data_IF_413953504545
#
_entry.id   IF_413953504545
#
_cell.length_a   1.000
_cell.length_b   1.000
_cell.length_c   1.000
_cell.angle_alpha   90.00
_cell.angle_beta   90.00
_cell.angle_gamma   90.00
#
_symmetry.space_group_name_H-M   'P 1'
#
loop_
_entity.id
_entity.type
_entity.pdbx_description
1 polymer ?
#
# COMPACT_ATOMS: atom_id res chain seq x y z
N UNK A 1 7.00 -0.20 6.47
CA UNK A 1 6.20 0.03 5.01
C UNK A 1 4.90 0.52 5.73
N UNK A 2 4.85 1.23 5.47
CA UNK A 2 3.05 2.14 5.63
C UNK A 2 2.41 1.60 4.66
N UNK A 3 1.64 0.17 4.30
CA UNK A 3 1.40 0.19 3.67
C UNK A 3 -0.25 0.52 3.19
N UNK A 4 -0.43 1.50 2.38
CA UNK A 4 -1.92 2.08 2.19
C UNK A 4 -3.23 0.83 2.89
N UNK A 5 -3.24 2.00 3.89
CA UNK A 5 -4.80 1.34 4.34
C UNK A 5 -6.10 1.59 3.56
N UNK A 6 -6.18 -0.21 3.50
CA UNK A 6 -7.38 -0.26 2.35
C UNK A 6 -8.80 -0.01 3.05
N UNK A 7 -9.07 1.11 3.07
CA UNK A 7 -10.05 1.81 3.73
C UNK A 7 -11.92 0.74 3.33
N UNK A 8 -12.29 0.35 4.33
CA UNK A 8 -13.45 -0.16 4.48
C UNK A 8 -15.00 0.76 4.16
N UNK A 9 -15.97 0.05 3.66
CA UNK A 9 -16.86 0.83 3.48
C UNK A 9 -17.46 1.86 5.05
N UNK A 10 -17.31 1.23 5.86
CA UNK A 10 -17.50 1.92 7.40
C UNK A 10 -16.32 2.85 7.50
N UNK A 11 -15.62 2.79 7.37
CA UNK A 11 -14.22 3.92 7.25
C UNK A 11 -14.37 4.64 6.45
N UNK A 12 -14.73 4.70 5.47
CA UNK A 12 -14.72 5.68 4.12
C UNK A 12 -15.94 6.56 4.78
N UNK A 13 -16.96 5.86 5.67
CA UNK A 13 -18.08 7.24 6.18
C UNK A 13 -17.41 8.24 7.01
N UNK A 14 -16.17 7.27 8.09
CA UNK A 14 -15.98 8.15 8.75
C UNK A 14 -14.82 9.02 8.17
N UNK A 15 -14.03 8.59 7.31
CA UNK A 15 -13.11 9.72 6.45
C UNK A 15 -13.98 10.86 5.96
N UNK A 16 -15.09 10.42 5.11
CA UNK A 16 -15.70 11.45 4.76
C UNK A 16 -16.47 11.73 5.21
N UNK A 17 -16.73 11.89 6.88
CA UNK A 17 -17.75 13.09 7.35
C UNK A 17 -17.12 14.56 7.81
N UNK A 18 -16.10 14.83 7.75
CA UNK A 18 -15.42 16.22 7.61
C UNK A 18 -15.84 16.97 6.08
N UNK A 19 -16.22 16.46 5.04
CA UNK A 19 -16.44 16.99 3.67
C UNK A 19 -18.22 17.41 3.86
N UNK A 20 -18.94 16.68 4.58
CA UNK A 20 -20.10 16.94 5.39
C UNK A 20 -20.30 18.03 6.05
N UNK A 21 -19.36 18.33 7.05
CA UNK A 21 -19.34 19.07 8.08
C UNK A 21 -18.86 20.56 7.66
N UNK A 22 -17.66 20.26 6.86
CA UNK A 22 -17.39 21.81 5.79
C UNK A 22 -18.49 22.77 5.64
N UNK A 23 -18.88 23.51 4.73
CA UNK A 23 -19.73 24.40 4.71
C UNK A 23 -20.12 24.47 3.58
N UNK A 24 -19.20 23.62 2.44
CA UNK A 24 -19.29 23.56 1.47
C UNK A 24 -20.68 23.16 0.96
N UNK A 25 -21.29 23.58 0.18
CA UNK A 25 -22.63 23.13 -0.38
C UNK A 25 -22.32 22.58 -2.01
N UNK A 26 -20.84 22.31 -2.11
CA UNK A 26 -20.47 21.77 -3.23
C UNK A 26 -20.00 20.26 -3.27
N UNK A 27 -20.16 19.42 -4.00
CA UNK A 27 -18.84 18.27 -3.90
C UNK A 27 -18.69 17.88 -5.24
N UNK A 28 -17.90 17.81 -5.39
CA UNK A 28 -17.61 17.28 -7.07
C UNK A 28 -16.29 15.82 -6.80
N UNK A 29 -16.64 14.59 -7.35
CA UNK A 29 -16.28 13.52 -7.14
C UNK A 29 -15.38 13.27 -8.85
N UNK A 30 -14.31 13.56 -9.40
CA UNK A 30 -13.62 12.85 -9.70
C UNK A 30 -13.52 11.42 -9.68
N UNK A 31 -14.04 10.92 -11.07
CA UNK A 31 -14.12 9.42 -11.04
C UNK A 31 -12.90 8.70 -12.32
N UNK A 32 -11.93 7.88 -12.00
CA UNK A 32 -11.06 7.45 -13.34
C UNK A 32 -11.39 6.09 -13.35
N UNK A 33 -11.15 5.34 -14.24
CA UNK A 33 -11.53 4.15 -14.38
C UNK A 33 -10.61 3.11 -13.35
N UNK A 34 -9.48 3.39 -13.33
CA UNK A 34 -8.14 2.85 -12.03
C UNK A 34 -7.53 3.98 -11.75
N UNK A 35 -7.10 3.34 -10.47
CA UNK A 35 -5.85 4.65 -9.77
C UNK A 35 -5.16 4.03 -8.63
N UNK A 36 -3.81 4.25 -8.72
CA UNK A 36 -3.29 3.60 -7.64
C UNK A 36 -1.92 4.36 -7.01
N UNK A 37 -1.77 4.41 -5.72
CA UNK A 37 -0.40 5.10 -5.12
C UNK A 37 0.51 5.13 -6.27
N UNK A 38 0.78 4.29 -6.44
CA UNK A 38 2.27 3.78 -7.50
C UNK A 38 2.19 4.63 -8.68
N UNK A 39 1.11 4.96 -9.13
CA UNK A 39 0.98 5.34 -10.48
C UNK A 39 1.73 6.76 -10.32
N UNK A 40 1.09 7.37 -8.99
CA UNK A 40 1.98 8.49 -9.02
C UNK A 40 3.52 8.98 -9.01
N UNK A 41 3.70 7.94 -8.28
CA UNK A 41 5.42 7.48 -8.13
C UNK A 41 6.16 7.26 -9.44
N UNK A 42 5.77 6.25 -9.72
CA UNK A 42 6.03 5.42 -11.63
C UNK A 42 6.33 6.73 -12.72
N UNK A 43 4.78 7.29 -12.80
CA UNK A 43 4.84 8.16 -13.80
C UNK A 43 5.42 9.94 -13.51
N UNK A 44 5.27 10.13 -12.17
CA UNK A 44 5.91 11.45 -12.13
C UNK A 44 7.77 11.52 -12.19
N UNK A 45 8.52 10.69 -12.16
CA UNK A 45 9.91 10.62 -12.91
C UNK A 45 10.11 10.30 -14.24
N UNK A 46 9.59 9.62 -14.79
CA UNK A 46 9.25 8.93 -15.94
C UNK A 46 9.43 9.98 -17.56
N UNK A 47 8.67 10.85 -17.64
CA UNK A 47 8.82 11.99 -18.49
C UNK A 47 9.41 13.27 -18.81
N UNK A 48 10.48 13.24 -19.74
CA UNK A 48 11.17 14.45 -19.77
C UNK A 48 10.37 15.83 -19.29
N UNK A 49 10.78 16.22 -17.88
CA UNK A 49 11.06 17.37 -17.05
C UNK A 49 9.96 17.58 -17.03
N UNK A 50 8.71 17.48 -17.71
CA UNK A 50 7.06 17.76 -17.21
C UNK A 50 6.64 16.78 -16.73
N UNK A 51 6.41 17.39 -15.07
CA UNK A 51 5.08 16.23 -14.30
C UNK A 51 3.95 15.72 -14.93
N UNK A 52 3.27 14.89 -15.73
CA UNK A 52 1.57 14.75 -15.79
C UNK A 52 1.02 15.42 -14.57
N UNK A 53 1.17 15.14 -13.60
CA UNK A 53 0.03 16.13 -12.46
C UNK A 53 0.64 17.16 -12.33
N UNK A 54 -0.14 18.65 -13.19
CA UNK A 54 0.41 19.85 -13.08
C UNK A 54 -0.29 20.34 -11.35
N UNK A 55 -1.37 19.91 -11.42
CA UNK A 55 -2.61 20.37 -10.36
C UNK A 55 -2.31 19.47 -9.35
N UNK A 56 -1.24 19.27 -8.55
CA UNK A 56 -0.81 19.13 -7.23
C UNK A 56 -1.48 19.59 -5.95
N UNK A 57 -2.92 19.54 -6.29
CA UNK A 57 -3.46 19.91 -5.02
C UNK A 57 -3.15 18.91 -3.38
N UNK A 58 -2.12 18.07 -4.14
CA UNK A 58 -1.21 17.06 -2.55
C UNK A 58 -0.47 18.14 -1.99
N UNK A 59 0.09 19.38 -3.02
CA UNK A 59 1.16 19.94 -1.89
C UNK A 59 -0.35 20.63 -0.47
N UNK A 60 -1.26 20.78 -0.69
CA UNK A 60 -1.99 21.27 0.33
C UNK A 60 -2.35 20.13 1.40
N UNK A 61 -2.17 18.95 1.15
CA UNK A 61 -2.28 17.42 1.55
C UNK A 61 -1.39 17.51 3.43
N UNK A 62 -1.78 17.78 4.72
CA UNK A 62 -1.46 18.30 5.75
C UNK A 62 -0.61 16.61 6.03
N UNK A 63 -0.86 15.60 5.76
CA UNK A 63 -1.12 13.85 5.71
C UNK A 63 0.75 13.75 4.63
N UNK A 64 1.59 13.49 4.99
CA UNK A 64 3.14 12.86 4.32
C UNK A 64 3.04 11.71 4.84
N UNK A 65 2.39 10.74 4.92
CA UNK A 65 2.18 9.17 5.05
C UNK A 65 1.11 8.40 4.60
N UNK A 66 1.18 7.63 3.84
CA UNK A 66 0.37 6.49 3.49
C UNK A 66 -1.42 6.82 2.74
N UNK A 67 -1.19 7.37 1.38
CA UNK A 67 -2.81 7.24 0.58
C UNK A 67 -3.44 5.60 1.12
N UNK A 68 -4.49 5.77 1.08
CA UNK A 68 -5.47 4.75 0.92
C UNK A 68 -5.73 3.96 -0.35
N UNK A 69 -5.05 2.77 -0.27
CA UNK A 69 -5.32 2.16 -2.11
C UNK A 69 -6.74 2.15 -1.84
N UNK A 70 -7.02 2.16 -3.53
CA UNK A 70 -8.51 2.06 -4.06
C UNK A 70 -9.10 1.10 -3.70
N UNK A 71 -10.30 0.19 -3.26
CA UNK A 71 -11.07 -1.00 -2.92
C UNK A 71 -12.07 -0.75 -3.42
N UNK A 72 -11.99 -1.72 -4.80
CA UNK A 72 -13.15 -2.02 -5.46
C UNK A 72 -14.32 -1.95 -4.93
N UNK A 73 -14.43 -2.62 -3.75
CA UNK A 73 -16.10 -2.99 -3.05
C UNK A 73 -16.27 -1.17 -2.94
N UNK A 74 -15.56 -0.86 -2.11
CA UNK A 74 -15.95 0.40 -1.02
C UNK A 74 -16.35 1.06 -2.34
N UNK A 75 -15.35 1.49 -3.59
CA UNK A 75 -15.69 2.42 -4.40
C UNK A 75 -17.18 2.37 -5.16
N UNK A 76 -18.05 0.88 -5.09
CA UNK A 76 -19.36 0.80 -5.50
C UNK A 76 -20.56 1.26 -4.35
N UNK A 77 -20.09 1.65 -3.18
CA UNK A 77 -21.01 1.97 -2.56
C UNK A 77 -20.80 3.71 -2.40
N UNK A 78 -19.79 3.96 -2.84
CA UNK A 78 -19.75 5.39 -2.23
C UNK A 78 -20.16 6.34 -3.43
N UNK A 79 -20.43 6.38 -4.48
CA UNK A 79 -21.47 6.95 -5.11
C UNK A 79 -23.17 7.19 -4.37
N UNK A 80 -23.48 5.80 -4.07
CA UNK A 80 -24.50 5.80 -3.08
C UNK A 80 -24.79 6.13 -2.24
N UNK A 81 -23.67 6.40 -1.30
CA UNK A 81 -23.59 6.49 0.10
C UNK A 81 -23.68 8.13 0.22
N UNK A 82 -22.65 8.64 -0.97
CA UNK A 82 -22.79 10.79 -0.88
C UNK A 82 -24.14 10.43 -1.40
N UNK A 83 -24.96 10.13 -2.15
CA UNK A 83 -26.26 10.57 -2.76
C UNK A 83 -26.99 10.48 -1.50
N UNK A 84 -27.13 9.67 -0.51
CA UNK A 84 -27.42 8.85 0.51
C UNK A 84 -27.83 9.89 1.84
N UNK A 85 -26.32 10.71 1.72
CA UNK A 85 -26.15 11.58 2.64
C UNK A 85 -26.62 13.17 3.14
N UNK A 86 -27.13 13.20 1.87
CA UNK A 86 -28.18 14.43 1.42
C UNK A 86 -28.48 14.59 0.69
N UNK A 87 -29.87 16.06 0.65
CA UNK A 87 -30.57 16.23 -0.48
C UNK A 87 -29.79 16.65 -1.73
N UNK A 88 -28.67 16.06 -2.22
CA UNK A 88 -27.82 16.67 -3.43
C UNK A 88 -29.18 16.71 -5.04
N UNK A 89 -28.10 18.08 -5.37
CA UNK A 89 -29.07 17.75 -6.84
C UNK A 89 -27.81 17.16 -8.03
N UNK A 90 -28.00 16.12 -8.03
CA UNK A 90 -26.77 15.16 -8.66
C UNK A 90 -26.93 15.51 -10.64
N UNK A 91 -25.39 15.94 -10.95
CA UNK A 91 -25.05 16.41 -11.87
C UNK A 91 -23.95 15.70 -12.68
N UNK A 92 -24.12 14.24 -13.60
CA UNK A 92 -23.00 14.16 -14.32
C UNK A 92 -22.91 14.45 -15.12
N UNK A 93 -21.08 14.67 -15.52
CA UNK A 93 -21.02 15.62 -16.66
C UNK A 93 -19.93 14.30 -17.49
N UNK A 94 -19.93 14.35 -18.34
CA UNK A 94 -19.79 13.67 -19.58
C UNK A 94 -19.02 14.27 -20.68
N UNK A 95 -19.73 15.59 -21.07
CA UNK A 95 -19.00 16.26 -21.58
C UNK A 95 -18.06 17.52 -20.78
N UNK A 96 -16.69 17.41 -20.58
CA UNK A 96 -15.52 17.93 -20.19
C UNK A 96 -15.52 19.34 -20.09
N UNK A 97 -17.06 20.07 -20.61
CA UNK A 97 -16.82 21.40 -20.81
C UNK A 97 -17.76 22.58 -19.53
N UNK A 98 -16.77 22.66 -18.35
CA UNK A 98 -17.14 23.41 -17.31
C UNK A 98 -17.89 24.70 -17.64
N UNK A 99 -17.72 25.37 -18.71
CA UNK A 99 -18.55 26.86 -19.32
C UNK A 99 -19.95 26.15 -19.12
N UNK A 100 -20.63 25.02 -19.31
CA UNK A 100 -22.48 24.69 -19.49
C UNK A 100 -22.86 23.99 -17.89
N UNK A 101 -21.85 24.54 -16.98
CA UNK A 101 -22.49 24.09 -15.59
C UNK A 101 -22.80 24.57 -14.63
N UNK A 102 -24.26 24.40 -14.48
CA UNK A 102 -25.06 24.99 -13.91
C UNK A 102 -25.27 24.45 -12.49
N UNK A 103 -24.46 24.96 -11.55
CA UNK A 103 -24.02 24.63 -10.59
C UNK A 103 -25.32 25.71 -9.35
N UNK A 104 -26.49 24.97 -8.80
CA UNK A 104 -27.30 25.44 -8.18
C UNK A 104 -27.03 26.18 -6.85
N UNK A 105 -26.92 27.87 -6.28
CA UNK A 105 -26.69 27.99 -5.50
C UNK A 105 -27.45 28.09 -3.87
N UNK A 106 -28.54 27.46 -4.42
CA UNK A 106 -29.47 27.08 -3.53
C UNK A 106 -30.42 25.80 -2.95
N UNK A 107 -29.34 24.65 -3.77
CA UNK A 107 -29.23 23.32 -2.96
C UNK A 107 -28.07 22.85 -3.44
N UNK A 108 -27.43 21.90 -2.12
CA UNK A 108 -26.32 21.34 -2.28
C UNK A 108 -25.64 20.23 -4.06
N UNK A 109 -24.92 20.51 -3.99
CA UNK A 109 -25.09 19.63 -5.94
C UNK A 109 -23.25 18.84 -5.51
N UNK A 110 -24.30 17.67 -5.93
CA UNK A 110 -22.98 16.36 -6.25
C UNK A 110 -22.76 16.72 -7.45
N UNK A 111 -21.71 16.85 -8.03
CA UNK A 111 -20.91 16.77 -9.52
C UNK A 111 -20.05 15.90 -9.72
N UNK A 112 -20.63 14.70 -10.64
CA UNK A 112 -19.94 13.44 -10.76
C UNK A 112 -19.05 13.76 -12.27
N UNK A 113 -18.00 13.57 -12.37
CA UNK A 113 -16.96 13.75 -13.52
C UNK A 113 -16.29 13.00 -13.61
N UNK A 114 -17.06 12.14 -14.57
CA UNK A 114 -16.28 10.95 -15.42
C UNK A 114 -14.99 11.26 -15.83
N UNK A 115 -13.67 10.89 -15.51
CA UNK A 115 -12.83 11.13 -16.09
C UNK A 115 -11.65 9.71 -17.27
N UNK A 116 -11.46 10.71 -18.63
CA UNK A 116 -11.02 9.95 -19.50
C UNK A 116 -10.20 8.25 -19.02
N UNK A 117 -10.67 7.07 -19.35
CA UNK A 117 -10.13 6.00 -19.18
C UNK A 117 -8.57 5.29 -19.97
N UNK A 118 -8.03 5.17 -18.48
CA UNK A 118 -6.60 4.64 -18.62
C UNK A 118 -6.56 3.39 -19.47
N UNK A 119 -5.78 3.79 -20.57
CA UNK A 119 -5.79 2.15 -21.51
C UNK A 119 -4.48 1.34 -21.10
N UNK A 120 -4.64 0.85 -20.23
CA UNK A 120 -3.56 -0.38 -19.80
C UNK A 120 -3.31 -1.51 -20.95
N UNK A 121 -1.80 -1.37 -21.64
CA UNK A 121 -1.46 -2.15 -22.85
C UNK A 121 -1.33 -1.94 -23.79
N UNK A 122 -1.37 -0.45 -24.38
CA UNK A 122 -1.10 -0.34 -25.54
C UNK A 122 0.17 0.82 -25.78
N UNK A 123 0.75 1.23 -25.01
CA UNK A 123 2.01 2.07 -24.71
C UNK A 123 2.13 2.96 -23.80
N UNK A 124 3.19 2.65 -22.77
CA UNK A 124 3.19 3.77 -21.57
C UNK A 124 3.29 5.65 -22.13
N UNK A 125 3.57 5.98 -22.64
CA UNK A 125 3.48 7.16 -23.35
C UNK A 125 2.08 7.66 -23.94
N UNK A 126 1.24 6.49 -24.17
CA UNK A 126 -0.34 6.66 -24.39
C UNK A 126 -1.39 6.80 -22.95
N UNK A 127 -0.44 5.78 -22.14
CA UNK A 127 -1.32 6.31 -20.56
C UNK A 127 -0.65 7.72 -20.17
N UNK A 128 0.47 7.95 -19.70
CA UNK A 128 0.85 9.25 -19.60
C UNK A 128 -0.11 10.45 -20.32
N UNK A 129 -0.06 10.41 -21.57
CA UNK A 129 -0.73 11.68 -21.96
C UNK A 129 -2.74 11.71 -21.64
N UNK A 130 -3.07 10.06 -21.25
CA UNK A 130 -4.38 10.34 -20.76
C UNK A 130 -4.57 11.18 -19.33
N UNK A 131 -3.35 10.56 -18.85
CA UNK A 131 -3.28 11.22 -17.40
C UNK A 131 -3.06 12.76 -17.30
N UNK A 132 -2.10 13.25 -18.19
CA UNK A 132 -2.12 14.27 -18.34
C UNK A 132 -3.23 15.70 -18.53
N UNK A 133 -3.77 14.65 -19.61
CA UNK A 133 -5.58 15.12 -20.30
C UNK A 133 -6.76 15.55 -19.00
N UNK A 134 -6.31 14.52 -18.05
CA UNK A 134 -7.83 14.29 -17.06
C UNK A 134 -6.66 15.18 -15.99
N UNK A 135 -5.69 15.59 -15.68
CA UNK A 135 -5.05 16.65 -14.90
C UNK A 135 -5.25 17.38 -15.48
N UNK A 136 -5.28 18.14 -16.78
CA UNK A 136 -6.07 19.57 -17.46
C UNK A 136 -7.45 19.51 -17.20
N UNK A 137 -8.19 18.66 -17.16
CA UNK A 137 -9.41 18.82 -17.14
C UNK A 137 -9.89 19.22 -15.71
N UNK A 138 -9.65 18.61 -14.48
CA UNK A 138 -9.39 18.67 -13.16
C UNK A 138 -9.26 20.36 -13.04
N UNK A 139 -8.11 20.62 -13.68
CA UNK A 139 -7.53 22.18 -13.44
C UNK A 139 -8.27 22.83 -13.73
N UNK A 140 -8.88 23.04 -15.38
CA UNK A 140 -9.52 23.71 -15.76
C UNK A 140 -11.16 23.82 -15.18
N UNK A 141 -11.64 22.89 -14.54
CA UNK A 141 -12.85 22.43 -14.28
C UNK A 141 -13.31 23.43 -12.96
N UNK A 142 -11.72 23.00 -12.10
CA UNK A 142 -11.66 23.56 -10.69
C UNK A 142 -11.25 24.81 -10.47
N UNK A 143 -10.70 25.23 -11.35
CA UNK A 143 -10.14 27.12 -11.49
C UNK A 143 -11.63 27.42 -12.32
N UNK A 144 -12.08 27.69 -13.06
CA UNK A 144 -13.97 28.08 -13.22
C UNK A 144 -14.36 28.08 -12.28
N UNK A 145 -14.47 27.04 -11.36
CA UNK A 145 -15.56 26.80 -10.19
C UNK A 145 -15.00 28.09 -8.98
N UNK A 146 -13.33 28.00 -9.20
CA UNK A 146 -12.65 28.94 -7.89
C UNK A 146 -13.13 30.59 -8.89
N UNK A 147 -12.60 31.18 -9.95
CA UNK A 147 -13.29 32.12 -10.60
C UNK A 147 -14.92 32.25 -10.77
N UNK A 148 -15.68 31.37 -10.55
CA UNK A 148 -16.86 32.33 -10.33
C UNK A 148 -17.47 32.05 -8.92
N UNK A 149 -16.31 32.13 -7.65
CA UNK A 149 -16.31 32.13 -6.25
C UNK A 149 -17.27 30.71 -5.91
N UNK A 150 -17.09 29.75 -6.48
CA UNK A 150 -17.71 28.38 -6.00
C UNK A 150 -17.28 27.90 -4.71
N UNK A 151 -17.73 27.80 -3.73
CA UNK A 151 -16.77 26.78 -2.71
C UNK A 151 -17.39 25.25 -2.63
N UNK A 152 -16.49 24.67 -3.16
CA UNK A 152 -16.23 23.42 -3.09
C UNK A 152 -15.33 22.32 -2.37
N UNK A 153 -15.90 21.13 -2.41
CA UNK A 153 -14.89 19.62 -1.84
C UNK A 153 -14.28 18.79 -2.94
N UNK A 154 -13.86 18.06 -3.11
CA UNK A 154 -13.17 17.26 -4.03
C UNK A 154 -12.79 15.77 -3.20
N UNK A 155 -13.38 15.38 -4.44
CA UNK A 155 -12.69 13.89 -4.03
C UNK A 155 -12.23 13.53 -5.33
N UNK A 156 -11.16 13.36 -4.98
CA UNK A 156 -10.44 12.23 -6.30
C UNK A 156 -9.85 10.73 -6.04
N UNK A 157 -10.62 9.23 -6.93
CA UNK A 157 -10.59 8.33 -6.60
C UNK A 157 -11.21 7.59 -8.03
N UNK A 158 -10.94 6.51 -8.25
CA UNK A 158 -11.48 5.34 -9.50
C UNK A 158 -12.47 4.13 -9.03
N UNK A 159 -12.60 3.57 -9.82
CA UNK A 159 -13.77 2.26 -9.72
C UNK A 159 -12.62 1.08 -8.98
N UNK A 160 -11.47 1.35 -9.42
CA UNK A 160 -10.68 -0.29 -9.29
C UNK A 160 -9.39 0.24 -9.05
N UNK A 161 -8.34 -0.22 -8.36
CA UNK A 161 -6.54 -0.12 -8.64
C UNK A 161 -6.37 -0.52 -10.25
N UNK A 162 -5.17 0.15 -10.05
CA UNK A 162 -4.95 -0.07 -11.44
C UNK A 162 -3.77 -1.01 -11.37
N UNK A 163 -3.32 -1.10 -10.30
CA UNK A 163 -2.09 -2.49 -9.63
C UNK A 163 -2.83 -2.78 -8.37
N UNK A 164 -3.26 -3.88 -8.14
CA UNK A 164 -3.82 -5.29 -7.03
C UNK A 164 -2.41 -4.96 -6.29
N UNK A 165 -2.63 -3.92 -5.10
CA UNK A 165 -1.21 -4.59 -4.20
C UNK A 165 -1.87 -5.95 -3.90
N UNK A 166 -1.25 -6.47 -4.18
CA UNK A 166 -1.51 -8.31 -3.54
C UNK A 166 -1.86 -8.11 -1.97
N UNK A 167 -3.07 -8.41 -1.93
CA UNK A 167 -3.33 -8.76 -0.40
C UNK A 167 -2.81 -10.45 -0.31
N UNK A 168 -1.62 -9.97 0.08
CA UNK A 168 -1.07 -11.76 0.79
C UNK A 168 -1.67 -11.63 2.02
N UNK A 169 -3.14 -12.15 1.89
CA UNK A 169 -3.72 -12.82 3.17
C UNK A 169 -3.35 -13.76 3.57
N UNK A 170 -2.36 -14.63 3.09
CA UNK A 170 -1.17 -15.89 3.63
C UNK A 170 0.22 -15.27 2.86
N UNK A 171 1.06 -15.37 4.31
CA UNK A 171 2.12 -15.35 3.77
C UNK A 171 2.90 -13.81 4.38
N UNK A 172 2.64 -14.00 5.73
CA UNK A 172 3.38 -12.79 6.81
C UNK A 172 4.82 -12.67 6.95
N UNK A 173 5.58 -13.31 5.81
CA UNK A 173 7.15 -13.44 6.09
C UNK A 173 7.88 -12.79 4.58
N UNK A 174 7.41 -12.21 3.73
CA UNK A 174 8.30 -11.39 2.59
C UNK A 174 8.28 -9.77 2.94
N UNK A 175 9.71 -9.63 3.95
CA UNK A 175 9.90 -8.19 3.80
C UNK A 175 11.04 -8.03 2.97
N UNK A 176 10.64 -6.84 2.01
CA UNK A 176 11.62 -6.11 1.54
C UNK A 176 12.48 -6.86 -0.37
N UNK A 177 11.63 -5.85 -0.91
CA UNK A 177 12.22 -5.26 -2.20
C UNK A 177 11.67 -4.33 -3.35
N UNK A 178 12.00 -2.97 -3.60
CA UNK A 178 11.99 -2.58 -4.56
C UNK A 178 13.63 -2.14 -5.03
N UNK A 179 13.83 -2.52 -6.07
CA UNK A 179 15.12 -2.51 -6.32
C UNK A 179 16.15 -3.83 -6.04
N UNK A 180 15.40 -4.71 -6.64
CA UNK A 180 16.35 -6.24 -6.60
C UNK A 180 16.11 -6.64 -8.28
N UNK A 181 17.44 -6.85 -8.67
CA UNK A 181 17.05 -7.51 -9.62
C UNK A 181 17.49 -9.21 -9.21
N UNK A 182 16.10 -9.83 -10.37
CA UNK A 182 15.88 -10.85 -9.33
C UNK A 182 16.69 -11.79 -9.60
N UNK A 183 17.47 -12.06 -8.65
CA UNK A 183 18.56 -12.87 -8.33
C UNK A 183 18.34 -13.90 -7.93
N UNK A 184 18.49 -15.20 -8.65
CA UNK A 184 17.69 -16.42 -8.18
C UNK A 184 17.59 -16.87 -6.57
N UNK A 185 16.00 -17.06 -6.29
CA UNK A 185 16.00 -17.73 -4.93
C UNK A 185 17.11 -18.36 -4.14
N UNK A 186 18.04 -17.91 -3.72
CA UNK A 186 18.10 -17.90 -2.10
C UNK A 186 17.59 -18.58 -1.82
N UNK A 187 17.17 -19.41 -0.86
CA UNK A 187 16.05 -20.42 -0.21
C UNK A 187 16.30 -19.74 1.30
N UNK A 188 15.59 -18.70 1.22
CA UNK A 188 15.56 -17.85 2.72
C UNK A 188 14.35 -19.10 3.61
N UNK A 189 15.67 -19.69 4.74
CA UNK A 189 14.92 -20.27 5.64
C UNK A 189 14.36 -19.40 6.73
N UNK A 190 13.43 -19.97 7.24
CA UNK A 190 12.25 -19.22 8.90
C UNK A 190 13.57 -19.15 9.63
N UNK A 191 13.67 -18.60 10.69
CA UNK A 191 14.09 -18.37 11.91
C UNK A 191 13.43 -19.07 12.84
N UNK A 192 14.92 -19.69 13.85
CA UNK A 192 14.75 -20.96 14.47
C UNK A 192 13.53 -20.17 15.86
N UNK A 193 13.03 -20.76 16.73
CA UNK A 193 12.04 -20.23 17.51
C UNK A 193 11.88 -21.12 18.61
N UNK A 194 12.26 -20.18 19.89
CA UNK A 194 12.30 -20.78 20.84
C UNK A 194 10.70 -20.95 21.99
N UNK A 195 10.31 -21.40 22.82
CA UNK A 195 8.94 -21.05 22.91
C UNK A 195 8.87 -21.24 24.87
N UNK A 196 8.02 -20.48 25.34
CA UNK A 196 8.66 -20.52 26.97
C UNK A 196 6.58 -20.30 26.93
N UNK A 197 6.17 -21.32 27.14
CA UNK A 197 4.78 -21.46 27.30
C UNK A 197 3.79 -21.03 26.02
N UNK A 198 2.77 -20.79 26.22
CA UNK A 198 2.18 -20.04 24.55
C UNK A 198 2.94 -18.90 23.57
N UNK A 199 4.11 -18.05 24.44
CA UNK A 199 4.77 -17.05 23.75
C UNK A 199 6.02 -17.49 23.23
N UNK A 200 6.39 -16.88 22.27
CA UNK A 200 7.56 -17.03 21.37
C UNK A 200 8.72 -16.11 22.13
N UNK A 201 9.50 -16.58 23.25
CA UNK A 201 10.96 -16.04 24.05
C UNK A 201 12.01 -15.68 23.18
N UNK A 202 12.60 -16.57 22.24
CA UNK A 202 14.22 -16.37 21.63
C UNK A 202 13.53 -16.70 19.99
N UNK A 203 14.29 -15.73 19.26
CA UNK A 203 13.94 -15.95 18.24
C UNK A 203 15.37 -16.11 17.58
N UNK A 204 16.09 -17.04 16.64
CA UNK A 204 17.28 -17.21 16.60
C UNK A 204 17.29 -17.21 14.81
N UNK A 205 18.26 -16.19 13.88
CA UNK A 205 18.31 -16.33 12.74
C UNK A 205 20.02 -16.07 12.56
N UNK A 206 20.43 -16.71 11.71
CA UNK A 206 21.59 -16.15 10.22
C UNK A 206 21.43 -16.78 9.33
N UNK A 207 22.16 -15.78 8.15
CA UNK A 207 22.44 -16.69 6.87
C UNK A 207 23.26 -17.74 6.72
N UNK A 208 24.59 -17.84 7.59
CA UNK A 208 25.42 -18.81 7.54
C UNK A 208 25.75 -19.06 8.90
N UNK A 209 25.28 -20.15 9.33
CA UNK A 209 26.20 -20.32 10.50
C UNK A 209 26.44 -21.76 11.25
N UNK A 210 28.20 -21.16 11.23
CA UNK A 210 29.05 -22.45 10.78
C UNK A 210 30.08 -22.42 12.17
N UNK A 211 30.84 -23.36 12.40
CA UNK A 211 31.84 -23.17 13.99
C UNK A 211 33.32 -24.17 13.16
N UNK A 212 33.66 -23.53 13.83
CA UNK A 212 35.73 -24.30 13.57
C UNK A 212 35.83 -24.91 14.77
N UNK A 213 36.20 -25.93 14.77
CA UNK A 213 36.31 -26.76 16.18
C UNK A 213 37.94 -26.97 15.68
N UNK A 214 38.96 -26.98 17.02
CA UNK A 214 39.87 -27.76 17.04
C UNK A 214 41.06 -27.14 15.84
N UNK A 215 41.02 -25.47 15.56
CA UNK A 215 41.90 -25.25 14.26
C UNK A 215 41.82 -25.49 13.05
N UNK A 216 40.52 -26.33 12.61
CA UNK A 216 40.76 -27.26 11.00
C UNK A 216 39.62 -27.79 10.78
N UNK A 217 38.26 -28.33 12.07
CA UNK A 217 37.19 -28.93 11.73
C UNK A 217 36.01 -27.69 11.36
N UNK A 218 36.00 -27.76 10.07
CA UNK A 218 34.79 -26.99 10.05
C UNK A 218 33.12 -27.98 10.04
N UNK A 219 32.06 -26.87 10.88
CA UNK A 219 30.81 -27.61 10.99
C UNK A 219 30.26 -26.85 10.14
N UNK A 220 29.36 -26.53 9.10
CA UNK A 220 28.29 -26.02 8.84
C UNK A 220 27.00 -26.99 9.68
N UNK A 221 26.19 -25.80 10.54
CA UNK A 221 24.75 -25.91 11.35
C UNK A 221 23.86 -25.73 10.29
N UNK A 222 23.93 -24.80 9.24
CA UNK A 222 23.10 -24.02 8.80
C UNK A 222 21.90 -25.11 8.40
N UNK A 223 21.51 -25.56 7.58
CA UNK A 223 20.67 -26.56 6.95
C UNK A 223 19.96 -26.90 8.26
N UNK A 224 20.89 -27.63 9.37
CA UNK A 224 20.36 -28.63 10.13
C UNK A 224 20.15 -27.50 11.41
N UNK A 225 19.86 -26.10 11.20
CA UNK A 225 19.36 -25.30 12.18
C UNK A 225 18.39 -24.34 11.62
N UNK A 226 18.19 -23.88 10.63
CA UNK A 226 17.07 -23.33 10.32
C UNK A 226 16.67 -23.91 8.69
N UNK A 227 16.32 -24.98 8.21
CA UNK A 227 15.58 -25.52 7.18
C UNK A 227 15.21 -26.93 7.50
N UNK A 228 16.15 -28.05 8.10
CA UNK A 228 15.48 -29.00 8.41
C UNK A 228 14.60 -29.03 10.17
N UNK A 229 15.41 -28.25 10.50
CA UNK A 229 14.89 -27.92 12.30
C UNK A 229 15.78 -28.75 13.28
N UNK A 230 16.64 -29.56 12.95
CA UNK A 230 16.86 -30.81 13.58
C UNK A 230 18.16 -30.52 14.57
N UNK A 231 17.28 -29.34 15.50
CA UNK A 231 18.41 -29.28 16.40
C UNK A 231 17.18 -29.32 18.04
N UNK A 232 18.39 -29.90 19.00
CA UNK A 232 17.45 -29.47 20.25
C UNK A 232 17.53 -28.51 20.89
N UNK A 233 16.29 -27.74 21.47
CA UNK A 233 16.34 -26.27 21.62
C UNK A 233 15.31 -26.86 23.48
N UNK A 234 15.95 -27.99 23.64
CA UNK A 234 14.90 -28.23 24.95
C UNK A 234 15.33 -27.53 26.22
N UNK A 235 17.15 -27.41 26.29
CA UNK A 235 17.69 -27.38 27.76
C UNK A 235 18.08 -24.87 27.51
N UNK A 236 17.13 -25.07 26.44
CA UNK A 236 16.89 -22.77 26.28
C UNK A 236 16.36 -22.28 27.55
N UNK A 237 16.77 -21.90 28.49
CA UNK A 237 15.23 -20.83 29.32
C UNK A 237 15.45 -19.37 29.02
N UNK A 238 14.09 -19.34 29.26
CA UNK A 238 13.33 -18.25 29.16
C UNK A 238 13.43 -17.49 30.72
N UNK A 239 13.58 -17.09 30.98
CA UNK A 239 12.94 -16.11 32.18
C UNK A 239 12.93 -14.23 31.87
N UNK A 240 12.61 -13.92 32.92
CA UNK A 240 12.31 -12.12 33.20
C UNK A 240 13.37 -11.68 33.45
N UNK A 241 14.86 -11.97 34.14
CA UNK A 241 15.96 -11.75 34.56
C UNK A 241 17.07 -11.87 33.68
N UNK A 242 16.83 -13.57 32.84
CA UNK A 242 17.88 -14.23 31.92
C UNK A 242 17.65 -14.77 30.95
N UNK A 243 17.94 -15.04 29.63
CA UNK A 243 17.91 -15.71 28.74
C UNK A 243 19.07 -16.51 28.23
N UNK A 244 18.96 -18.01 27.78
CA UNK A 244 20.20 -18.50 27.26
C UNK A 244 18.93 -19.56 26.42
N UNK A 245 20.25 -19.32 25.05
CA UNK A 245 19.51 -19.99 23.78
C UNK A 245 20.54 -21.07 24.29
N UNK A 246 19.88 -22.81 23.86
CA UNK A 246 20.63 -23.64 23.87
C UNK A 246 20.52 -24.09 23.05
N UNK A 247 21.43 -25.08 22.10
CA UNK A 247 21.62 -25.37 20.98
C UNK A 247 22.24 -26.78 20.69
N UNK A 248 21.50 -28.07 20.50
CA UNK A 248 21.88 -29.69 21.02
C UNK A 248 21.74 -30.48 19.52
N UNK A 249 23.07 -30.70 19.41
CA UNK A 249 23.32 -31.42 17.89
C UNK A 249 24.09 -32.66 18.05
N UNK A 250 23.29 -33.83 17.22
CA UNK A 250 23.85 -35.38 17.27
C UNK A 250 24.32 -35.81 16.31
N UNK A 251 25.76 -36.02 16.05
CA UNK A 251 26.33 -36.29 15.34
C UNK A 251 26.53 -34.77 14.02
N UNK A 252 26.81 -34.11 14.61
CA UNK A 252 27.11 -33.22 13.45
C UNK A 252 28.12 -33.45 12.04
N UNK A 253 28.77 -33.65 12.53
CA UNK A 253 29.86 -34.09 11.62
C UNK A 253 30.87 -35.69 11.85
N UNK A 254 31.51 -36.54 11.18
CA UNK A 254 32.48 -37.43 11.61
C UNK A 254 33.20 -36.99 12.24
N UNK A 255 33.19 -37.57 13.22
CA UNK A 255 34.01 -38.01 14.48
C UNK A 255 33.94 -37.14 15.98
N UNK A 256 32.42 -36.12 15.67
CA UNK A 256 31.85 -35.49 16.63
C UNK A 256 31.03 -35.91 16.80
N UNK A 257 30.44 -36.78 18.13
CA UNK A 257 29.06 -37.68 18.63
C UNK A 257 28.09 -36.59 19.35
N UNK A 258 28.54 -35.11 19.59
CA UNK A 258 26.90 -34.33 19.87
C UNK A 258 27.95 -33.31 20.35
N UNK A 259 27.49 -31.71 20.11
CA UNK A 259 27.99 -30.58 19.77
C UNK A 259 26.43 -30.04 20.46
N UNK A 260 27.23 -28.86 21.65
CA UNK A 260 26.38 -28.23 22.44
C UNK A 260 26.47 -27.02 22.45
N UNK A 261 25.91 -26.08 22.45
CA UNK A 261 26.15 -24.33 22.01
C UNK A 261 25.19 -23.61 23.21
N UNK A 262 25.66 -23.02 24.09
CA UNK A 262 24.73 -21.90 24.90
C UNK A 262 25.07 -20.58 24.78
#
# INVERSE_FOLDING_TARGET
LHEGHVVSAQELTVLLQPVFTQNSRNLILFLQDTLSIDDFTYFSESYSNKNPFQNEILQSSPSSLVLPAVDCEATRYLLRFLQGSGDWKLTNITNLDASHLEVNTSKPNLLVVQLQPLVSGLNEISTLEAIAENDKIIGRLTMDLQERGIHFSVIYTAVRPSRISRRTDVLGELRRQLMATEEEFSLSYSPLNVTSGNDICILFYASNFSLKANGSVFIDLTNATFVTQNVDVSSSECSDINTTLSLKYTKPVNGISSLEIR
#
